data_IF_662756329503
#
_entry.id   IF_662756329503
#
_cell.length_a   1.000
_cell.length_b   1.000
_cell.length_c   1.000
_cell.angle_alpha   90.00
_cell.angle_beta   90.00
_cell.angle_gamma   90.00
#
_symmetry.space_group_name_H-M   'P 1'
#
loop_
_entity.id
_entity.type
_entity.pdbx_description
1 polymer ?
#
# COMPACT_ATOMS: atom_id res chain seq x y z
N UNK A 1 7.58 33.60 28.78
CA UNK A 1 6.43 32.65 29.68
C UNK A 1 6.77 31.24 28.95
N UNK A 2 7.06 30.53 30.01
CA UNK A 2 8.06 28.64 28.97
C UNK A 2 7.61 27.87 28.73
N UNK A 3 8.05 27.24 27.69
CA UNK A 3 7.54 26.37 26.87
C UNK A 3 7.05 25.16 27.33
N UNK A 4 6.96 24.73 29.18
CA UNK A 4 7.09 23.50 29.80
C UNK A 4 5.63 22.93 29.92
N UNK A 5 4.78 23.32 29.49
CA UNK A 5 3.15 22.99 29.69
C UNK A 5 2.38 22.27 28.55
N UNK A 6 3.39 22.63 27.64
CA UNK A 6 2.81 21.60 26.36
C UNK A 6 2.88 20.29 26.30
N UNK A 7 4.08 19.42 27.16
CA UNK A 7 4.55 17.85 26.83
C UNK A 7 3.91 17.33 27.76
N UNK A 8 3.53 16.07 28.01
CA UNK A 8 3.55 15.11 29.15
C UNK A 8 4.35 14.61 29.32
N UNK A 9 4.46 14.44 30.88
CA UNK A 9 5.64 14.27 31.47
C UNK A 9 5.94 12.62 31.26
N UNK A 10 5.19 12.24 31.08
CA UNK A 10 4.98 10.47 30.29
C UNK A 10 6.15 10.44 29.56
N UNK A 11 6.27 10.96 28.70
CA UNK A 11 7.65 11.15 27.01
C UNK A 11 8.78 11.40 27.24
N UNK A 12 9.93 10.23 27.21
CA UNK A 12 11.25 10.64 27.43
C UNK A 12 11.61 11.38 26.42
N UNK A 13 12.38 12.53 27.42
CA UNK A 13 13.26 14.40 26.88
C UNK A 13 13.98 13.61 25.05
N UNK A 14 14.06 12.54 25.30
CA UNK A 14 14.94 12.17 23.71
C UNK A 14 13.85 12.12 22.46
N UNK A 15 12.55 11.66 23.10
CA UNK A 15 11.73 11.86 22.33
C UNK A 15 11.12 13.33 21.67
N UNK A 16 11.04 14.12 22.67
CA UNK A 16 10.23 15.67 22.34
C UNK A 16 11.31 15.80 22.14
N UNK A 17 12.98 15.67 22.22
CA UNK A 17 13.75 16.37 21.47
C UNK A 17 13.99 16.42 19.90
N UNK A 18 13.20 15.12 19.35
CA UNK A 18 12.90 14.79 17.67
C UNK A 18 11.91 15.31 17.32
N UNK A 19 11.15 15.64 17.67
CA UNK A 19 10.21 16.73 16.96
C UNK A 19 11.08 17.76 15.96
N UNK A 20 11.01 18.64 16.73
CA UNK A 20 11.69 20.04 16.20
C UNK A 20 12.61 19.76 14.89
N UNK A 21 13.58 18.64 14.78
CA UNK A 21 14.39 17.94 13.82
C UNK A 21 13.31 17.14 12.80
N UNK A 22 12.00 16.34 13.31
CA UNK A 22 11.23 16.01 12.38
C UNK A 22 10.89 16.60 11.47
N UNK A 23 9.89 17.96 11.90
CA UNK A 23 9.00 18.93 11.37
C UNK A 23 10.26 19.60 10.56
N UNK A 24 11.17 20.30 10.82
CA UNK A 24 11.91 20.35 9.40
C UNK A 24 12.45 19.40 8.63
N UNK A 25 13.12 18.27 9.12
CA UNK A 25 13.21 17.99 7.75
C UNK A 25 11.88 17.18 6.68
N UNK A 26 10.72 16.99 7.33
CA UNK A 26 9.70 17.02 6.31
C UNK A 26 9.48 18.04 5.26
N UNK A 27 9.44 18.85 5.95
CA UNK A 27 9.03 20.35 5.11
C UNK A 27 10.37 20.34 4.34
N UNK A 28 11.66 20.75 4.60
CA UNK A 28 12.74 20.62 3.66
C UNK A 28 12.77 19.83 2.64
N UNK A 29 12.37 18.13 3.08
CA UNK A 29 12.35 17.08 1.89
C UNK A 29 11.12 17.57 0.89
N UNK A 30 10.50 17.79 1.53
CA UNK A 30 8.64 18.09 0.91
C UNK A 30 8.79 19.39 -0.01
N UNK A 31 9.94 20.51 0.29
CA UNK A 31 9.91 21.49 -0.89
C UNK A 31 11.12 21.07 -1.41
N UNK A 32 12.16 20.58 -1.43
CA UNK A 32 13.25 19.96 -2.28
C UNK A 32 12.51 19.31 -3.13
N UNK A 33 11.82 17.95 -2.78
CA UNK A 33 11.02 17.52 -3.68
C UNK A 33 10.20 17.71 -5.02
N UNK A 34 9.22 18.53 -4.13
CA UNK A 34 8.52 19.09 -4.80
C UNK A 34 9.28 20.40 -6.10
N UNK A 35 10.04 21.23 -5.82
CA UNK A 35 10.81 21.48 -6.64
C UNK A 35 11.60 21.12 -7.67
N UNK A 36 12.33 19.60 -7.66
CA UNK A 36 13.16 18.88 -7.92
C UNK A 36 11.63 18.07 -9.31
N UNK A 37 10.52 17.80 -8.49
CA UNK A 37 10.13 17.79 -9.18
C UNK A 37 9.10 18.43 -10.64
N UNK A 38 9.08 19.89 -10.70
CA UNK A 38 9.29 20.34 -11.17
C UNK A 38 10.09 20.83 -12.17
N UNK A 39 11.39 20.80 -11.95
CA UNK A 39 12.26 20.39 -13.30
C UNK A 39 12.33 19.14 -13.77
N UNK A 40 12.01 18.05 -13.61
CA UNK A 40 12.19 16.84 -14.40
C UNK A 40 10.88 16.56 -15.46
N UNK A 41 11.36 16.21 -16.27
CA UNK A 41 11.09 16.14 -17.66
C UNK A 41 11.05 14.65 -17.91
N UNK A 42 10.96 13.35 -17.11
CA UNK A 42 11.10 12.35 -17.10
C UNK A 42 9.65 11.89 -16.22
N UNK A 43 9.07 11.20 -16.81
CA UNK A 43 8.23 10.55 -16.07
C UNK A 43 8.34 9.61 -14.35
N UNK A 44 9.29 8.82 -15.05
CA UNK A 44 9.90 7.76 -13.96
C UNK A 44 10.73 7.81 -12.77
N UNK A 45 11.45 8.87 -13.44
CA UNK A 45 12.21 10.35 -11.77
C UNK A 45 10.89 11.01 -11.45
N UNK A 46 9.90 11.71 -12.35
CA UNK A 46 9.09 12.53 -11.34
C UNK A 46 8.22 11.46 -9.86
N UNK A 47 8.06 10.00 -10.82
CA UNK A 47 7.14 9.22 -9.98
C UNK A 47 8.26 8.38 -8.62
N UNK A 48 9.35 8.82 -8.97
CA UNK A 48 10.38 8.05 -7.85
C UNK A 48 10.54 9.64 -6.91
N UNK A 49 10.40 10.75 -7.77
CA UNK A 49 10.44 12.09 -6.53
C UNK A 49 9.43 12.44 -5.59
N UNK A 50 8.23 11.63 -6.37
CA UNK A 50 6.88 11.69 -5.52
C UNK A 50 6.48 10.85 -4.39
N UNK A 51 7.35 9.67 -4.53
CA UNK A 51 7.65 8.66 -3.18
C UNK A 51 8.50 9.03 -2.42
N UNK A 52 9.70 9.72 -2.50
CA UNK A 52 10.09 11.12 -1.46
C UNK A 52 9.65 11.86 -1.03
N UNK A 53 8.73 12.42 -1.77
CA UNK A 53 7.86 13.75 -0.67
C UNK A 53 7.07 12.99 -0.15
N UNK A 54 6.51 11.74 -0.39
CA UNK A 54 5.18 11.28 0.61
C UNK A 54 6.13 10.78 1.58
N UNK A 55 7.03 10.44 1.19
CA UNK A 55 7.71 9.63 2.64
C UNK A 55 8.19 10.68 3.87
N UNK A 56 8.68 11.99 3.03
CA UNK A 56 8.88 13.25 4.16
C UNK A 56 7.21 13.97 4.56
N UNK A 57 6.22 14.10 3.79
CA UNK A 57 5.01 14.23 4.36
C UNK A 57 4.73 13.16 5.81
N UNK A 58 5.22 11.73 5.18
CA UNK A 58 4.73 11.21 6.62
C UNK A 58 5.44 10.81 7.80
N UNK A 59 6.45 11.42 7.71
CA UNK A 59 7.77 12.11 8.95
C UNK A 59 7.06 13.50 9.92
N UNK A 60 6.16 14.01 8.73
CA UNK A 60 5.11 15.01 9.46
C UNK A 60 4.53 14.32 10.30
N UNK A 61 3.53 13.51 9.97
CA UNK A 61 2.37 12.95 10.66
C UNK A 61 2.88 12.10 11.52
N UNK A 62 4.21 11.43 11.43
CA UNK A 62 4.51 11.01 12.60
C UNK A 62 4.75 11.78 13.93
N UNK A 63 5.68 13.05 13.24
CA UNK A 63 5.77 13.98 14.70
C UNK A 63 4.56 14.32 15.11
N UNK A 64 3.85 14.26 14.88
CA UNK A 64 2.17 14.46 15.69
C UNK A 64 2.12 13.73 16.78
N UNK A 65 2.53 12.32 16.57
CA UNK A 65 2.80 11.42 17.70
C UNK A 65 0.99 11.37 18.53
N UNK A 66 0.05 10.93 17.86
CA UNK A 66 -1.29 10.67 18.35
C UNK A 66 -1.59 9.24 17.72
N UNK A 67 -2.43 8.72 18.41
CA UNK A 67 -3.15 7.62 18.01
C UNK A 67 -3.90 7.50 16.34
N UNK A 68 -4.21 8.98 16.47
CA UNK A 68 -4.33 8.84 15.19
C UNK A 68 -3.43 9.06 14.22
N UNK A 69 -2.30 9.66 14.18
CA UNK A 69 -1.17 9.80 13.38
C UNK A 69 -0.94 8.44 13.31
N UNK A 70 -0.71 7.45 13.81
CA UNK A 70 0.01 5.85 13.69
C UNK A 70 -1.20 5.09 12.96
N UNK A 71 -2.59 5.11 13.02
CA UNK A 71 -3.23 4.65 12.13
C UNK A 71 -3.31 5.41 10.68
N UNK A 72 -2.81 6.67 10.33
CA UNK A 72 -2.22 7.14 8.59
C UNK A 72 -1.43 6.58 8.30
N UNK A 73 -0.10 6.65 9.45
CA UNK A 73 1.22 6.37 8.91
C UNK A 73 1.40 4.75 8.14
N UNK A 74 0.58 3.68 9.26
CA UNK A 74 0.82 2.71 8.24
C UNK A 74 -0.14 1.77 7.09
N UNK A 75 -1.28 2.62 6.72
CA UNK A 75 -1.69 2.79 5.46
C UNK A 75 -0.82 3.74 4.92
N UNK A 76 0.06 4.53 4.87
CA UNK A 76 1.12 5.52 4.18
C UNK A 76 1.63 4.71 3.75
N UNK A 77 2.92 4.11 4.69
CA UNK A 77 3.97 3.54 4.06
C UNK A 77 3.89 2.27 3.46
N UNK A 78 2.21 1.62 3.21
CA UNK A 78 2.04 0.40 2.60
C UNK A 78 1.55 0.91 1.20
N UNK A 79 1.29 1.63 1.11
CA UNK A 79 1.29 2.10 -0.02
C UNK A 79 2.07 2.78 -1.24
N UNK A 80 3.31 3.51 0.01
CA UNK A 80 4.84 3.87 -0.46
C UNK A 80 5.25 2.64 -1.19
N UNK A 81 5.40 1.44 -0.10
CA UNK A 81 6.00 0.11 -0.27
C UNK A 81 5.79 -0.52 -2.01
N UNK A 82 4.09 -0.73 -1.96
CA UNK A 82 3.30 -0.61 -3.22
C UNK A 82 3.84 -0.13 -4.87
N UNK A 83 4.13 1.24 -4.32
CA UNK A 83 4.52 2.21 -5.48
C UNK A 83 5.70 2.23 -5.76
N UNK A 84 6.94 1.33 -4.74
CA UNK A 84 8.50 1.43 -4.99
C UNK A 84 8.57 0.40 -5.92
N UNK A 85 7.58 -0.69 -5.66
CA UNK A 85 7.48 -2.36 -6.01
C UNK A 85 7.24 -1.88 -7.47
N UNK A 86 5.93 -1.08 -7.79
CA UNK A 86 5.71 -1.07 -9.29
C UNK A 86 6.48 -0.46 -10.09
N UNK A 87 7.31 0.55 -9.68
CA UNK A 87 8.74 1.61 -10.07
C UNK A 87 9.58 0.42 -10.72
N UNK A 88 10.18 -0.80 -9.09
CA UNK A 88 10.79 -1.37 -9.70
C UNK A 88 10.69 -2.59 -10.68
N UNK A 89 9.55 -2.66 -11.00
CA UNK A 89 8.80 -3.24 -12.19
C UNK A 89 9.32 -3.19 -13.70
N UNK A 90 8.77 -1.56 -13.26
CA UNK A 90 8.83 -0.71 -14.83
C UNK A 90 10.19 -0.62 -14.83
N UNK A 91 11.52 -0.37 -14.19
CA UNK A 91 12.94 -0.05 -14.15
C UNK A 91 13.50 -1.27 -14.47
N UNK A 92 12.70 -2.09 -14.18
CA UNK A 92 13.63 -3.64 -14.66
C UNK A 92 13.53 -4.24 -15.73
N UNK A 93 12.03 -4.15 -16.51
CA UNK A 93 11.21 -4.64 -17.52
C UNK A 93 12.11 -3.39 -18.84
N UNK A 94 12.53 -2.10 -18.30
CA UNK A 94 13.03 -0.84 -19.36
C UNK A 94 14.41 -1.83 -19.42
N UNK A 95 15.38 -2.03 -18.41
CA UNK A 95 16.85 -2.32 -18.98
C UNK A 95 17.12 -3.70 -19.26
N UNK A 96 15.50 -4.99 -19.43
CA UNK A 96 15.68 -5.67 -19.63
C UNK A 96 15.70 -6.05 -20.99
N UNK A 97 14.60 -5.42 -21.46
CA UNK A 97 14.40 -4.56 -23.02
C UNK A 97 15.72 -4.48 -23.41
N UNK A 98 16.99 -3.81 -22.88
CA UNK A 98 17.85 -3.35 -23.43
C UNK A 98 19.03 -4.05 -23.47
N UNK A 99 19.05 -5.12 -22.27
CA UNK A 99 19.79 -6.16 -22.36
C UNK A 99 19.48 -7.30 -22.90
N UNK A 100 18.41 -7.25 -23.89
CA UNK A 100 18.14 -8.52 -24.51
C UNK A 100 17.74 -9.46 -23.66
N UNK A 101 17.92 -9.59 -22.54
CA UNK A 101 17.77 -10.37 -20.91
C UNK A 101 16.73 -11.13 -20.48
N UNK A 102 15.71 -12.18 -20.60
CA UNK A 102 14.29 -11.96 -19.82
C UNK A 102 14.63 -12.99 -18.43
N UNK A 103 15.15 -11.77 -17.11
CA UNK A 103 15.37 -12.75 -16.01
C UNK A 103 13.97 -11.89 -14.83
N UNK A 104 12.88 -12.51 -15.21
CA UNK A 104 12.06 -12.24 -14.29
C UNK A 104 12.64 -11.70 -12.38
N UNK A 105 12.00 -10.74 -11.93
CA UNK A 105 12.51 -10.09 -10.68
C UNK A 105 11.92 -11.48 -9.41
N UNK A 106 10.37 -11.85 -10.16
CA UNK A 106 9.90 -12.93 -8.77
C UNK A 106 9.65 -13.90 -9.94
N UNK A 107 11.31 -15.29 -9.83
CA UNK A 107 11.38 -16.43 -10.29
C UNK A 107 9.76 -17.19 -10.00
N UNK A 108 8.91 -16.68 -10.97
CA UNK A 108 7.74 -17.52 -11.02
C UNK A 108 7.40 -17.97 -12.25
N UNK A 109 7.21 -19.11 -13.19
CA UNK A 109 6.44 -20.34 -12.01
C UNK A 109 8.16 -21.05 -11.10
N UNK A 110 8.08 -21.25 -9.85
CA UNK A 110 8.78 -22.56 -9.99
C UNK A 110 7.58 -23.65 -10.34
N UNK A 111 8.50 -24.59 -11.09
CA UNK A 111 7.41 -25.39 -12.09
C UNK A 111 7.24 -26.45 -11.08
N UNK A 112 6.56 -26.38 -10.01
CA UNK A 112 6.18 -27.02 -8.72
C UNK A 112 5.14 -28.13 -9.07
N UNK A 113 5.55 -28.95 -10.28
CA UNK A 113 4.25 -30.09 -10.54
C UNK A 113 3.83 -30.81 -9.19
N UNK A 114 3.50 -29.86 -8.23
CA UNK A 114 2.89 -30.94 -6.77
C UNK A 114 1.27 -30.79 -6.55
N UNK A 115 1.06 -32.19 -6.66
CA UNK A 115 -0.13 -31.94 -6.58
C UNK A 115 -0.82 -31.52 -5.39
N UNK A 116 -0.51 -30.89 -4.26
CA UNK A 116 -0.81 -30.53 -3.25
C UNK A 116 -1.20 -28.93 -3.66
N UNK A 117 -0.05 -28.39 -4.92
CA UNK A 117 -0.55 -26.77 -4.88
C UNK A 117 -2.39 -27.06 -5.80
N UNK A 118 -2.58 -27.81 -6.78
CA UNK A 118 -3.81 -28.19 -7.49
C UNK A 118 -5.02 -27.32 -6.10
N UNK A 119 -4.96 -28.65 -5.25
CA UNK A 119 -5.90 -28.60 -4.54
C UNK A 119 -5.63 -27.29 -3.34
N UNK A 120 -4.57 -27.26 -2.26
CA UNK A 120 -4.65 -26.63 -1.07
C UNK A 120 -4.87 -25.00 -1.38
N UNK A 121 -4.50 -24.56 -2.69
CA UNK A 121 -4.46 -22.99 -2.55
C UNK A 121 -5.77 -22.51 -2.69
N UNK A 122 -6.99 -23.24 -3.43
CA UNK A 122 -8.14 -22.50 -2.88
C UNK A 122 -8.70 -22.61 -1.53
N UNK A 123 -8.63 -23.90 -0.87
CA UNK A 123 -8.72 -23.79 0.42
C UNK A 123 -8.37 -23.21 1.48
N UNK A 124 -6.66 -22.53 1.35
CA UNK A 124 -5.95 -21.83 2.11
C UNK A 124 -6.21 -20.47 1.50
N UNK A 125 -6.92 -20.11 0.66
CA UNK A 125 -6.95 -18.39 0.33
C UNK A 125 -7.82 -18.54 0.92
N UNK A 126 -9.68 -19.53 0.75
CA UNK A 126 -10.48 -19.25 1.34
C UNK A 126 -10.25 -19.01 3.04
N UNK A 127 -9.93 -19.39 3.67
CA UNK A 127 -9.81 -19.61 5.12
C UNK A 127 -8.63 -17.93 5.07
N UNK A 128 -7.64 -17.77 4.60
CA UNK A 128 -7.08 -16.08 4.77
C UNK A 128 -8.21 -15.23 4.80
N UNK A 129 -8.75 -15.25 3.35
CA UNK A 129 -9.90 -14.25 3.09
C UNK A 129 -11.22 -14.06 4.06
N UNK A 130 -11.19 -15.46 4.76
CA UNK A 130 -12.71 -15.43 6.12
C UNK A 130 -11.97 -14.64 7.39
N UNK A 131 -10.62 -15.19 7.35
CA UNK A 131 -9.88 -14.68 8.68
C UNK A 131 -9.46 -13.19 8.37
N UNK A 132 -9.43 -12.62 7.38
CA UNK A 132 -8.60 -11.00 6.94
C UNK A 132 -9.87 -10.54 7.38
N UNK A 133 -11.21 -10.99 6.68
CA UNK A 133 -12.52 -10.54 7.10
C UNK A 133 -12.74 -10.16 7.99
N UNK A 134 -12.69 -10.98 9.43
CA UNK A 134 -12.95 -10.64 10.72
C UNK A 134 -11.82 -10.63 11.45
N UNK A 135 -10.39 -9.90 10.89
CA UNK A 135 -10.16 -9.12 11.64
C UNK A 135 -9.94 -7.70 10.69
N UNK A 136 -10.38 -7.28 9.71
CA UNK A 136 -10.70 -6.17 9.24
C UNK A 136 -9.59 -5.41 9.19
N UNK A 137 -9.93 -3.72 9.28
CA UNK A 137 -8.52 -2.87 8.72
C UNK A 137 -7.68 -3.10 7.76
N UNK A 138 -6.58 -3.03 8.17
CA UNK A 138 -5.24 -2.90 7.58
C UNK A 138 -4.43 -4.58 7.35
N UNK A 139 -4.39 -4.67 8.48
CA UNK A 139 -3.90 -6.29 9.07
C UNK A 139 -4.60 -7.32 8.04
N UNK A 140 -6.35 -7.34 8.58
CA UNK A 140 -7.00 -8.00 7.52
C UNK A 140 -7.40 -8.13 5.80
N UNK A 141 -6.79 -7.20 5.60
CA UNK A 141 -6.76 -6.87 4.27
C UNK A 141 -5.61 -7.27 3.37
N UNK A 142 -4.33 -7.16 3.94
CA UNK A 142 -3.16 -7.52 3.70
C UNK A 142 -3.62 -9.21 3.61
N UNK A 143 -3.77 -9.97 5.27
CA UNK A 143 -4.26 -11.34 4.92
C UNK A 143 -4.96 -11.80 4.16
N UNK A 144 -6.48 -11.36 3.64
CA UNK A 144 -6.85 -11.23 3.00
C UNK A 144 -6.46 -11.64 1.23
N UNK A 145 -5.95 -10.27 0.75
CA UNK A 145 -4.92 -10.13 -0.45
C UNK A 145 -3.95 -10.82 -0.14
N UNK A 146 -3.18 -11.48 0.87
CA UNK A 146 -2.08 -12.58 0.38
C UNK A 146 -2.54 -13.75 0.36
N UNK A 147 -4.09 -13.82 0.86
CA UNK A 147 -4.69 -15.25 0.24
C UNK A 147 -4.95 -15.24 -0.89
N UNK A 148 -5.50 -14.32 -1.93
CA UNK A 148 -5.75 -14.29 -2.97
C UNK A 148 -4.52 -14.08 -3.87
N UNK A 149 -3.42 -13.52 -3.73
CA UNK A 149 -2.13 -13.41 -4.34
C UNK A 149 -1.86 -15.12 -4.17
N UNK A 150 -1.59 -15.61 -3.74
CA UNK A 150 -1.19 -17.41 -3.47
C UNK A 150 -2.31 -17.98 -3.96
N UNK A 151 -3.22 -17.89 -4.36
CA UNK A 151 -4.05 -18.28 -5.11
C UNK A 151 -3.78 -18.22 -6.53
N UNK A 152 -3.82 -17.15 -7.08
CA UNK A 152 -3.33 -16.52 -8.34
C UNK A 152 -2.21 -17.08 -8.44
N UNK A 153 -0.78 -17.28 -7.77
CA UNK A 153 0.08 -17.49 -7.84
C UNK A 153 0.32 -19.00 -8.03
N UNK A 154 -0.59 -19.70 -7.22
CA UNK A 154 -0.56 -21.10 -7.32
C UNK A 154 -1.19 -21.59 -8.51
N UNK A 155 -2.43 -21.23 -8.87
CA UNK A 155 -3.39 -21.85 -9.48
C UNK A 155 -3.03 -20.92 -11.18
N UNK A 156 -2.13 -21.88 -12.51
CA UNK A 156 -1.53 -21.95 -13.15
C UNK A 156 -2.81 -21.27 -14.22
N UNK A 157 -4.16 -21.78 -13.63
CA UNK A 157 -5.17 -21.38 -14.82
C UNK A 157 -6.48 -20.57 -14.41
N UNK A 158 -6.64 -20.16 -15.51
CA UNK A 158 -7.74 -19.32 -15.83
C UNK A 158 -7.04 -17.56 -15.71
N UNK A 159 -6.72 -16.98 -16.54
CA UNK A 159 -7.19 -15.58 -16.58
C UNK A 159 -8.43 -14.74 -16.48
N UNK A 160 -8.88 -14.16 -15.47
CA UNK A 160 -9.87 -13.33 -15.26
C UNK A 160 -10.00 -12.49 -16.32
N UNK A 161 -11.20 -12.28 -16.69
CA UNK A 161 -11.70 -11.43 -18.24
C UNK A 161 -10.98 -9.45 -17.48
N UNK A 162 -10.06 -9.10 -18.23
CA UNK A 162 -9.65 -7.48 -18.06
C UNK A 162 -10.84 -6.44 -17.49
N UNK A 163 -11.89 -6.46 -17.96
CA UNK A 163 -13.29 -6.11 -17.29
C UNK A 163 -13.24 -5.83 -15.89
N UNK A 164 -12.73 -7.05 -15.57
CA UNK A 164 -13.10 -7.28 -13.71
C UNK A 164 -12.43 -6.80 -13.33
N UNK A 165 -10.94 -6.65 -13.48
CA UNK A 165 -9.86 -6.31 -12.97
C UNK A 165 -10.00 -4.71 -12.74
N UNK A 166 -10.47 -3.97 -14.12
CA UNK A 166 -10.61 -2.64 -13.93
C UNK A 166 -11.87 -1.99 -13.24
N UNK A 167 -13.09 -3.19 -12.74
CA UNK A 167 -13.76 -2.52 -12.05
C UNK A 167 -13.04 -2.73 -10.41
N UNK A 168 -12.24 -3.98 -10.14
CA UNK A 168 -11.51 -4.15 -8.83
C UNK A 168 -10.81 -3.13 -8.65
N UNK A 169 -10.17 -2.34 -9.47
CA UNK A 169 -9.42 -1.49 -9.62
C UNK A 169 -10.03 0.20 -9.28
N UNK A 170 -10.85 0.09 -10.00
CA UNK A 170 -11.96 1.40 -9.59
C UNK A 170 -12.68 1.40 -7.46
N UNK A 171 -13.31 -0.25 -7.58
CA UNK A 171 -13.72 -0.13 -6.35
C UNK A 171 -12.90 0.05 -4.93
N UNK A 172 -11.51 -0.51 -5.78
CA UNK A 172 -10.63 -0.15 -4.19
C UNK A 172 -10.24 1.49 -4.10
N UNK A 173 -10.14 2.05 -5.67
CA UNK A 173 -10.27 4.18 -5.41
C UNK A 173 -11.64 4.18 -4.40
N UNK A 174 -12.57 3.52 -4.73
CA UNK A 174 -13.91 4.11 -3.77
C UNK A 174 -14.05 3.59 -2.59
N UNK A 175 -13.45 2.60 -1.83
CA UNK A 175 -12.71 1.79 -0.81
C UNK A 175 -11.83 2.71 -0.20
N UNK A 176 -11.46 3.81 -0.71
CA UNK A 176 -9.64 4.52 0.01
C UNK A 176 -10.75 5.92 0.26
N UNK A 177 -12.17 6.33 -0.32
CA UNK A 177 -12.77 7.08 -0.31
C UNK A 177 -13.94 6.93 1.36
N UNK A 178 -14.32 5.95 0.98
CA UNK A 178 -14.74 5.28 2.66
C UNK A 178 -13.70 5.68 3.38
N UNK A 179 -12.90 5.09 3.48
CA UNK A 179 -11.93 5.22 4.45
C UNK A 179 -11.56 6.67 5.05
N UNK A 180 -11.41 7.64 4.03
CA UNK A 180 -11.53 9.44 4.13
C UNK A 180 -12.82 9.82 5.00
N UNK A 181 -13.89 9.13 4.36
CA UNK A 181 -14.94 9.86 5.08
C UNK A 181 -15.42 9.75 6.35
N UNK A 182 -14.89 8.17 6.75
CA UNK A 182 -15.08 7.21 8.42
C UNK A 182 -14.35 8.01 8.92
N UNK A 183 -12.74 8.83 8.45
CA UNK A 183 -12.18 9.83 9.33
C UNK A 183 -12.66 11.21 9.55
N UNK A 184 -13.30 11.47 8.82
CA UNK A 184 -13.59 12.99 8.78
C UNK A 184 -14.54 12.80 9.55
N UNK A 185 -15.91 11.89 9.59
CA UNK A 185 -16.67 11.57 10.82
C UNK A 185 -16.15 11.75 11.94
N UNK A 186 -15.18 11.26 12.25
CA UNK A 186 -14.65 10.86 13.60
C UNK A 186 -14.53 12.75 14.29
N UNK A 187 -14.04 13.27 13.35
CA UNK A 187 -14.21 14.67 13.28
C UNK A 187 -15.17 15.70 13.71
N UNK A 188 -16.05 15.52 12.56
CA UNK A 188 -16.94 16.23 12.37
C UNK A 188 -18.65 15.95 13.29
N UNK A 189 -18.97 14.82 13.27
CA UNK A 189 -19.28 14.42 14.15
C UNK A 189 -19.25 12.68 14.83
N UNK A 190 -18.63 13.13 15.83
CA UNK A 190 -18.35 12.10 17.01
C UNK A 190 -19.05 11.23 17.92
N UNK A 191 -20.08 11.53 17.51
CA UNK A 191 -21.53 10.54 17.81
C UNK A 191 -21.79 9.20 17.46
N UNK A 192 -21.41 9.30 15.74
CA UNK A 192 -21.32 8.48 15.30
C UNK A 192 -20.06 7.85 15.02
N UNK A 193 -19.22 7.41 15.98
CA UNK A 193 -18.13 6.84 15.83
C UNK A 193 -17.87 5.53 15.54
N UNK A 194 -19.26 4.64 15.70
CA UNK A 194 -19.01 3.23 15.25
C UNK A 194 -19.44 3.12 14.01
N UNK A 195 -19.93 4.29 12.97
CA UNK A 195 -20.54 4.25 11.25
C UNK A 195 -18.71 4.67 11.10
N UNK A 196 -18.05 5.50 11.71
CA UNK A 196 -17.01 6.19 11.46
C UNK A 196 -16.21 4.72 11.20
N UNK A 197 -15.77 4.22 12.77
CA UNK A 197 -15.09 2.92 12.43
C UNK A 197 -15.15 2.04 11.54
N UNK A 198 -16.78 1.52 11.58
CA UNK A 198 -16.68 0.85 10.19
C UNK A 198 -16.18 1.00 8.64
N UNK A 199 -16.86 2.44 8.97
CA UNK A 199 -16.36 2.83 7.50
C UNK A 199 -14.51 3.14 6.75
N UNK A 200 -13.82 3.56 8.05
CA UNK A 200 -12.67 3.27 8.00
C UNK A 200 -11.77 1.96 8.10
N UNK A 201 -12.51 1.26 8.74
CA UNK A 201 -11.85 -0.18 8.47
C UNK A 201 -12.13 -0.97 7.54
N UNK A 202 -13.63 -1.38 7.22
CA UNK A 202 -13.66 -2.05 5.80
C UNK A 202 -13.21 -1.00 4.66
N UNK A 203 -13.14 0.25 4.76
CA UNK A 203 -12.83 1.35 3.35
C UNK A 203 -11.07 0.60 3.54
N UNK A 204 -10.61 0.49 4.31
CA UNK A 204 -9.23 0.33 4.23
C UNK A 204 -8.79 -1.43 3.80
N UNK A 205 -9.62 -2.39 4.41
CA UNK A 205 -9.89 -3.80 4.17
C UNK A 205 -9.67 -3.99 2.83
N UNK A 206 -11.04 -3.17 2.37
CA UNK A 206 -11.31 -3.42 0.77
C UNK A 206 -10.10 -3.26 -0.20
N UNK A 207 -9.33 -1.70 0.36
CA UNK A 207 -8.64 -0.96 -0.44
C UNK A 207 -7.56 -1.81 -0.73
N UNK A 208 -6.80 -2.92 0.34
CA UNK A 208 -5.52 -3.66 0.94
C UNK A 208 -6.13 -4.92 0.11
N UNK A 209 -6.91 -5.46 0.36
CA UNK A 209 -7.44 -6.86 -0.07
C UNK A 209 -7.12 -6.82 -1.46
N UNK A 210 -7.63 -5.71 -2.39
CA UNK A 210 -7.94 -5.48 -3.59
C UNK A 210 -6.33 -5.57 -4.48
N UNK A 211 -5.49 -4.21 -3.74
CA UNK A 211 -4.46 -3.81 -3.83
C UNK A 211 -3.30 -4.93 -3.77
N UNK A 212 -3.17 -6.03 -2.89
CA UNK A 212 -2.36 -6.80 -2.67
C UNK A 212 -2.54 -7.81 -3.86
N UNK A 213 -4.06 -8.44 -4.00
CA UNK A 213 -4.92 -9.38 -4.98
C UNK A 213 -4.16 -8.74 -6.66
N UNK A 214 -4.52 -7.96 -6.68
CA UNK A 214 -4.11 -7.10 -8.26
C UNK A 214 -2.38 -7.09 -8.73
N UNK A 215 -1.92 -7.30 -7.63
CA UNK A 215 -0.08 -7.25 -7.86
C UNK A 215 0.15 -8.57 -8.94
N UNK A 216 -0.79 -9.85 -7.69
CA UNK A 216 -0.78 -11.03 -8.46
C UNK A 216 -0.79 -11.14 -10.15
N UNK A 217 -2.37 -10.24 -10.23
CA UNK A 217 -2.46 -10.57 -11.81
C UNK A 217 -1.33 -9.99 -12.73
N UNK A 218 -1.21 -8.68 -12.22
CA UNK A 218 -0.56 -7.78 -13.15
C UNK A 218 0.48 -8.52 -13.76
N UNK A 219 1.59 -8.90 -12.89
CA UNK A 219 2.53 -10.32 -13.12
C UNK A 219 2.38 -11.06 -14.05
N UNK A 220 1.13 -11.55 -14.15
CA UNK A 220 0.84 -12.61 -14.87
C UNK A 220 0.37 -12.56 -16.18
N UNK A 221 -0.30 -10.88 -16.40
CA UNK A 221 -0.82 -10.58 -17.49
C UNK A 221 0.50 -9.77 -18.65
N UNK A 222 1.73 -9.42 -18.22
CA UNK A 222 2.63 -9.40 -18.80
C UNK A 222 3.27 -10.51 -19.28
N UNK A 223 3.47 -11.56 -18.29
CA UNK A 223 4.01 -12.97 -18.56
C UNK A 223 3.31 -13.96 -20.01
N UNK A 224 2.07 -13.43 -20.15
CA UNK A 224 1.67 -14.10 -21.18
C UNK A 224 1.67 -13.46 -22.33
N UNK A 225 1.97 -12.42 -22.09
CA UNK A 225 2.65 -11.44 -23.27
C UNK A 225 3.69 -11.69 -24.03
N UNK A 226 4.59 -12.16 -22.94
CA UNK A 226 5.86 -13.20 -23.21
C UNK A 226 5.98 -14.25 -23.85
N UNK A 227 5.04 -14.94 -24.06
CA UNK A 227 4.90 -16.42 -24.87
C UNK A 227 4.17 -16.21 -26.14
N UNK A 228 3.96 -15.18 -26.55
CA UNK A 228 3.19 -15.23 -27.81
C UNK A 228 3.94 -14.26 -29.01
#
# INVERSE_FOLDING_TARGET
MAASVLVPTVVSPEVVSLYIPAIFTGLLVGLIGLLAISYQKNDLHALILTDIVSLGMLILVAAVGTDLAEALILPGLVVELAEILAISEILMSREMRKMDKTVELIPLPLSFNMEILDTAPTFLAIILIIYGAFLSGFTGGAIAGGGILFYVLSKMTRGVPSNTWEGVAGASGIAWCLWIVGFLIFFVAPSYWLLALFLAAFGIFIKVAFKVGLIGVIGREEFKKDKE
#
